data_IF_892498301184
#
_entry.id   IF_892498301184
#
_cell.length_a   1.000
_cell.length_b   1.000
_cell.length_c   1.000
_cell.angle_alpha   90.00
_cell.angle_beta   90.00
_cell.angle_gamma   90.00
#
_symmetry.space_group_name_H-M   'P 1'
#
loop_
_entity.id
_entity.type
_entity.pdbx_description
1 polymer ?
#
# COMPACT_ATOMS: atom_id res chain seq x y z
N UNK A 1 -10.72 -3.63 1.85
CA UNK A 1 -11.52 -4.04 0.69
C UNK A 1 -12.50 -4.17 1.05
N UNK A 2 -13.99 -3.88 0.31
CA UNK A 2 -15.17 -4.07 0.90
C UNK A 2 -15.41 -5.68 -0.20
N UNK A 3 -14.74 -6.37 -1.34
CA UNK A 3 -14.90 -7.01 -2.11
C UNK A 3 -13.11 -8.08 -2.03
N UNK A 4 -13.96 -9.45 -2.54
CA UNK A 4 -13.02 -10.50 -2.59
C UNK A 4 -12.06 -10.58 -3.29
N UNK A 5 -11.10 -10.04 -3.23
CA UNK A 5 -9.41 -10.26 -4.23
C UNK A 5 -9.36 -11.46 -5.01
N UNK A 6 -9.39 -12.53 -4.56
CA UNK A 6 -9.82 -14.13 -4.96
C UNK A 6 -10.54 -14.11 -6.19
N UNK A 7 -11.63 -14.16 -6.10
CA UNK A 7 -12.79 -14.20 -6.85
C UNK A 7 -12.28 -13.06 -8.00
N UNK A 8 -12.09 -12.11 -7.56
CA UNK A 8 -11.93 -10.88 -8.66
C UNK A 8 -10.62 -11.43 -9.65
N UNK A 9 -9.86 -11.84 -9.17
CA UNK A 9 -8.60 -12.92 -9.98
C UNK A 9 -9.29 -13.66 -10.71
N UNK A 10 -9.69 -14.35 -10.50
CA UNK A 10 -10.23 -15.48 -10.68
C UNK A 10 -10.94 -15.15 -12.32
N UNK A 11 -12.08 -14.25 -11.98
CA UNK A 11 -12.58 -13.18 -12.44
C UNK A 11 -11.83 -12.74 -14.02
N UNK A 12 -10.76 -12.45 -14.32
CA UNK A 12 -9.80 -11.94 -14.86
C UNK A 12 -10.22 -10.02 -14.60
N UNK A 13 -10.12 -9.47 -13.88
CA UNK A 13 -10.61 -7.90 -13.31
C UNK A 13 -9.00 -8.00 -13.26
N UNK A 14 -8.75 -7.07 -14.36
CA UNK A 14 -6.93 -6.73 -14.26
C UNK A 14 -6.86 -5.59 -13.56
N UNK A 15 -7.90 -4.58 -13.24
CA UNK A 15 -8.06 -3.65 -12.03
C UNK A 15 -7.90 -3.93 -10.82
N UNK A 16 -8.64 -4.87 -10.25
CA UNK A 16 -8.11 -5.29 -9.28
C UNK A 16 -6.37 -6.17 -8.61
N UNK A 17 -6.30 -6.73 -9.86
CA UNK A 17 -4.64 -6.71 -9.90
C UNK A 17 -3.66 -6.23 -9.98
N UNK A 18 -3.96 -5.12 -10.64
CA UNK A 18 -3.00 -3.69 -10.61
C UNK A 18 -3.32 -3.15 -9.16
N UNK A 19 -4.17 -3.00 -8.48
CA UNK A 19 -4.20 -2.28 -7.17
C UNK A 19 -3.65 -3.33 -6.24
N UNK A 20 -3.58 -4.81 -6.39
CA UNK A 20 -2.91 -5.68 -5.64
C UNK A 20 -2.10 -5.06 -5.62
N UNK A 21 -1.03 -5.53 -7.18
CA UNK A 21 0.10 -5.18 -7.29
C UNK A 21 0.85 -3.79 -6.75
N UNK A 22 0.01 -2.83 -7.01
CA UNK A 22 0.72 -1.81 -5.92
C UNK A 22 0.26 -1.76 -4.80
N UNK A 23 -0.15 -2.63 -3.83
CA UNK A 23 -0.28 -2.66 -2.35
C UNK A 23 0.87 -3.62 -2.32
N UNK A 24 1.25 -4.76 -2.76
CA UNK A 24 2.09 -5.14 -2.32
C UNK A 24 3.68 -4.36 -2.49
N UNK A 25 3.98 -3.76 -3.69
CA UNK A 25 5.00 -2.80 -3.70
C UNK A 25 5.04 -1.98 -2.61
N UNK A 26 3.96 -0.83 -2.08
CA UNK A 26 3.93 -0.08 -0.87
C UNK A 26 4.21 -1.05 0.35
N UNK A 27 3.58 -2.15 0.51
CA UNK A 27 4.13 -3.12 1.49
C UNK A 27 5.66 -3.56 1.69
N UNK A 28 6.06 -3.94 0.24
CA UNK A 28 7.59 -4.12 0.31
C UNK A 28 8.84 -2.82 0.79
N UNK A 29 8.04 -1.71 -0.23
CA UNK A 29 8.53 -0.75 0.17
C UNK A 29 9.30 -0.43 1.89
N UNK A 30 8.32 -0.55 2.64
CA UNK A 30 7.75 0.20 4.08
C UNK A 30 8.77 -1.20 4.73
N UNK A 31 8.03 -2.62 4.32
CA UNK A 31 9.14 -3.31 5.06
C UNK A 31 10.81 -3.48 4.34
N UNK A 32 11.23 -3.16 3.50
CA UNK A 32 12.43 -2.79 3.05
C UNK A 32 13.14 -2.21 3.93
N UNK A 33 12.60 -1.03 4.20
CA UNK A 33 13.21 0.24 5.21
C UNK A 33 12.94 -0.27 6.77
N UNK A 34 12.42 -1.01 6.96
CA UNK A 34 12.35 -1.65 8.51
C UNK A 34 13.24 -3.06 8.79
N UNK A 35 14.00 -3.03 7.80
CA UNK A 35 14.97 -4.14 7.69
C UNK A 35 16.65 -3.25 7.12
N UNK A 36 16.38 -1.93 7.07
CA UNK A 36 17.54 -0.94 6.03
C UNK A 36 18.26 -0.52 7.20
N UNK A 37 19.67 -0.56 7.10
CA UNK A 37 20.47 -0.22 7.81
C UNK A 37 21.50 -1.26 8.38
N UNK A 38 22.64 -0.62 9.04
CA UNK A 38 23.63 -1.56 9.91
C UNK A 38 22.88 -3.47 10.67
N UNK A 39 23.57 -4.75 10.66
CA UNK A 39 22.79 -5.63 11.22
C UNK A 39 24.35 -5.40 12.96
N UNK A 40 23.60 -4.59 13.60
CA UNK A 40 24.63 -4.95 15.36
C UNK A 40 23.77 -5.82 15.92
N UNK A 41 23.35 -7.16 15.71
CA UNK A 41 22.57 -8.18 16.18
C UNK A 41 21.48 -7.96 16.44
N UNK A 42 20.93 -9.38 16.78
CA UNK A 42 19.66 -9.77 16.68
C UNK A 42 18.38 -9.56 17.69
N UNK A 43 19.20 -8.74 19.15
CA UNK A 43 17.95 -7.90 19.74
C UNK A 43 17.99 -6.24 18.94
N UNK A 44 19.10 -5.83 18.66
CA UNK A 44 18.69 -4.76 18.50
C UNK A 44 18.14 -4.44 16.91
N UNK A 45 18.27 -5.91 16.32
CA UNK A 45 17.24 -5.57 14.85
C UNK A 45 16.09 -5.70 14.73
N UNK A 46 15.59 -6.59 16.03
CA UNK A 46 14.24 -7.03 16.04
C UNK A 46 13.76 -5.46 16.17
N UNK A 47 14.32 -5.03 17.25
CA UNK A 47 13.73 -3.92 18.18
C UNK A 47 13.64 -2.74 17.06
N UNK A 48 14.84 -2.68 16.21
CA UNK A 48 14.67 -1.58 15.11
C UNK A 48 13.65 -1.96 14.07
N UNK A 49 13.79 -2.90 13.55
CA UNK A 49 12.91 -3.77 12.35
C UNK A 49 11.01 -3.06 13.47
N UNK A 50 10.85 -3.68 14.21
CA UNK A 50 9.54 -2.93 15.28
C UNK A 50 8.95 -1.76 15.07
N UNK A 51 10.37 -1.33 15.59
CA UNK A 51 10.14 0.62 15.18
C UNK A 51 9.63 0.93 14.30
N UNK A 52 10.08 0.72 13.31
CA UNK A 52 10.07 1.36 12.08
C UNK A 52 9.10 0.60 11.01
N UNK A 53 8.98 -0.70 11.39
CA UNK A 53 7.41 -1.58 10.58
C UNK A 53 6.38 -1.28 10.99
N UNK A 54 6.26 -1.02 12.24
CA UNK A 54 4.69 -0.11 13.17
C UNK A 54 5.11 0.68 12.50
N UNK A 55 5.68 1.98 12.54
CA UNK A 55 5.49 3.47 12.32
C UNK A 55 5.53 3.26 10.96
N UNK A 56 5.66 2.89 9.92
CA UNK A 56 6.10 2.87 8.55
C UNK A 56 4.80 2.17 8.09
N UNK A 57 4.40 0.98 8.33
CA UNK A 57 2.68 0.58 8.08
C UNK A 57 1.32 1.39 9.16
N UNK A 58 1.45 1.78 10.19
CA UNK A 58 0.55 3.02 10.75
C UNK A 58 0.68 4.27 9.55
N UNK A 59 1.88 4.92 9.50
CA UNK A 59 1.98 6.20 8.67
C UNK A 59 1.31 5.43 7.27
N UNK A 60 1.88 4.70 6.31
CA UNK A 60 1.02 4.30 5.09
C UNK A 60 -0.10 3.93 5.43
N UNK A 61 -0.98 3.23 6.31
CA UNK A 61 -2.34 3.37 6.25
C UNK A 61 -3.47 5.04 6.75
N UNK A 62 -2.60 5.66 7.22
CA UNK A 62 -2.91 7.39 7.75
C UNK A 62 -2.75 8.12 6.68
N UNK A 63 -1.74 7.62 5.49
CA UNK A 63 -1.26 9.06 4.40
C UNK A 63 -2.81 7.99 2.98
N UNK A 64 -3.04 6.82 3.12
CA UNK A 64 -3.86 6.33 2.47
C UNK A 64 -5.20 6.59 2.78
N UNK A 65 -5.71 7.22 3.87
CA UNK A 65 -7.09 7.61 4.47
C UNK A 65 -7.13 9.33 4.22
N UNK A 66 -6.16 9.79 4.10
CA UNK A 66 -5.55 11.11 3.44
C UNK A 66 -5.81 11.17 2.34
N UNK A 67 -5.24 10.61 1.80
CA UNK A 67 -5.32 10.55 -0.36
C UNK A 67 -6.46 10.20 -0.71
N UNK A 68 -7.28 9.06 0.23
CA UNK A 68 -8.84 8.74 -0.62
C UNK A 68 -9.24 9.64 -0.29
N UNK A 69 -9.71 10.28 0.66
CA UNK A 69 -10.29 11.44 1.07
C UNK A 69 -10.35 12.36 0.29
N UNK A 70 -9.14 12.99 -0.37
CA UNK A 70 -8.39 14.19 -1.01
C UNK A 70 -8.51 14.29 -2.17
N UNK A 71 -8.31 12.92 -3.13
CA UNK A 71 -8.18 12.73 -4.57
C UNK A 71 -9.68 12.09 -4.92
N UNK A 72 -10.32 11.16 -4.36
CA UNK A 72 -11.39 10.72 -4.62
C UNK A 72 -12.57 10.93 -3.98
N UNK A 73 -12.86 11.45 -3.44
CA UNK A 73 -14.08 12.28 -2.16
C UNK A 73 -15.20 11.63 -2.39
N UNK A 74 -15.74 11.35 -3.92
CA UNK A 74 -16.95 11.40 -4.38
C UNK A 74 -16.99 9.73 -5.15
N UNK A 75 -15.77 9.28 -5.04
CA UNK A 75 -15.46 7.72 -5.96
C UNK A 75 -15.21 6.71 -5.03
N UNK A 76 -16.08 6.02 -4.62
CA UNK A 76 -15.70 4.43 -3.93
C UNK A 76 -14.29 3.87 -4.87
N UNK A 77 -13.39 3.88 -4.40
CA UNK A 77 -12.27 2.79 -5.47
C UNK A 77 -12.36 1.71 -5.09
N UNK A 78 -12.95 1.14 -4.45
CA UNK A 78 -13.61 -0.27 -4.34
C UNK A 78 -14.60 -0.65 -4.98
N UNK A 79 -15.62 -0.01 -5.17
CA UNK A 79 -16.44 0.01 -6.38
C UNK A 79 -16.12 -0.15 -7.74
N UNK A 80 -15.36 1.35 -8.05
CA UNK A 80 -14.69 1.34 -9.04
C UNK A 80 -13.70 0.59 -9.91
N UNK A 81 -13.34 -0.39 -8.87
CA UNK A 81 -11.75 -1.37 -9.09
C UNK A 81 -12.64 -2.74 -9.40
N UNK A 82 -13.66 -2.81 -8.75
CA UNK A 82 -14.26 -4.37 -8.53
C UNK A 82 -15.12 -4.35 -9.66
N UNK A 83 -16.40 -3.38 -9.19
CA UNK A 83 -17.97 -3.42 -10.22
C UNK A 83 -17.40 -3.06 -11.55
N UNK A 84 -16.96 -1.81 -11.47
CA UNK A 84 -16.66 -1.03 -13.27
C UNK A 84 -15.31 -1.51 -13.76
N UNK A 85 -14.52 -2.11 -13.06
CA UNK A 85 -13.10 -2.53 -13.66
C UNK A 85 -11.96 -1.78 -14.16
N UNK A 86 -12.24 -0.87 -13.57
CA UNK A 86 -11.96 0.45 -13.94
C UNK A 86 -10.67 0.73 -13.38
N UNK A 87 -9.13 0.78 -14.74
CA UNK A 87 -8.22 0.67 -14.89
C UNK A 87 -7.65 1.53 -14.08
N UNK A 88 -8.45 3.19 -14.38
CA UNK A 88 -7.48 4.33 -14.27
C UNK A 88 -7.81 4.56 -12.56
N UNK A 89 -8.35 4.51 -12.15
CA UNK A 89 -8.73 4.42 -10.85
C UNK A 89 -7.57 3.27 -10.06
N UNK A 90 -7.63 2.11 -10.45
CA UNK A 90 -6.44 1.10 -10.37
C UNK A 90 -5.05 1.86 -9.91
N UNK A 91 -4.85 2.13 -11.14
CA UNK A 91 -3.28 3.42 -11.17
C UNK A 91 -2.57 4.35 -10.34
N UNK A 92 -4.28 4.66 -9.81
CA UNK A 92 -4.48 6.29 -9.62
C UNK A 92 -3.94 5.82 -8.02
N UNK A 93 -4.42 5.00 -6.98
CA UNK A 93 -4.57 3.92 -6.13
C UNK A 93 -3.41 3.72 -6.19
N UNK A 94 -2.47 2.62 -6.97
CA UNK A 94 -1.09 2.10 -7.16
C UNK A 94 -0.01 3.12 -6.91
N UNK A 95 -0.42 4.24 -7.92
CA UNK A 95 0.70 5.17 -7.63
C UNK A 95 0.83 5.75 -6.61
N UNK A 96 -0.63 6.31 -5.87
CA UNK A 96 -0.64 6.91 -4.59
C UNK A 96 0.11 6.29 -3.59
N UNK A 97 -0.28 4.62 -3.41
CA UNK A 97 0.27 3.69 -2.46
C UNK A 97 1.62 3.63 -2.44
N UNK A 98 2.66 3.67 -3.88
CA UNK A 98 3.75 3.70 -3.89
C UNK A 98 4.60 4.81 -3.18
N UNK A 99 3.93 5.98 -4.06
CA UNK A 99 4.57 7.47 -3.30
C UNK A 99 4.40 7.37 -1.97
N UNK A 100 3.38 6.90 -1.63
CA UNK A 100 3.25 7.66 -0.06
C UNK A 100 4.37 6.62 0.38
N UNK A 101 4.54 5.07 0.11
CA UNK A 101 5.74 4.29 0.96
C UNK A 101 7.33 4.73 0.70
N UNK A 102 7.37 5.30 -0.22
CA UNK A 102 8.45 6.11 -0.79
C UNK A 102 8.79 7.51 0.50
N UNK A 103 8.24 8.14 -0.24
CA UNK A 103 7.80 9.16 0.89
C UNK A 103 8.11 8.70 2.99
N UNK A 104 7.72 7.78 2.82
CA UNK A 104 8.23 6.93 4.68
C UNK A 104 9.14 6.73 4.39
N UNK A 105 9.82 6.11 3.07
CA UNK A 105 11.04 5.33 3.02
C UNK A 105 11.88 6.50 3.12
N UNK A 106 11.79 7.19 2.88
CA UNK A 106 12.91 8.46 2.84
C UNK A 106 12.85 9.56 4.19
N UNK A 107 11.60 9.43 4.47
CA UNK A 107 11.63 10.72 5.87
C UNK A 107 11.89 9.80 7.20
N UNK A 108 11.45 8.83 7.53
CA UNK A 108 12.15 7.77 8.66
C UNK A 108 13.25 7.17 8.21
#
# INVERSE_FOLDING_TARGET
TSYDIHSEIESNNTAVGIALGGNLIGIGIVTFKAVFGDFNGWNSGIASFLVFGIIGFALLYVMRLMIDKLLLPTVSTSHAVANERNLGVAYIESAVVISSALILFLAI
#
